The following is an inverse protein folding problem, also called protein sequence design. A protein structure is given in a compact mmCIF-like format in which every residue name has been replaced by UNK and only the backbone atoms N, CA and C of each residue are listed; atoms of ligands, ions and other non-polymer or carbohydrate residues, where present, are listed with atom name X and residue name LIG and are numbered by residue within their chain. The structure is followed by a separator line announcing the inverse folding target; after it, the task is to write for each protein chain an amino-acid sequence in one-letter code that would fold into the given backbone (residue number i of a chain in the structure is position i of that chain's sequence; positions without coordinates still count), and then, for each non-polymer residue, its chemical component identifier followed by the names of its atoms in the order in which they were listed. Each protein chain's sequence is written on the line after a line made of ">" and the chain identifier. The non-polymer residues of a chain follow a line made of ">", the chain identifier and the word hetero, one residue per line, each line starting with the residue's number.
data_IF_338916727369
#
_entry.id   IF_338916727369
#
_cell.length_a   1.000
_cell.length_b   1.000
_cell.length_c   1.000
_cell.angle_alpha   90.00
_cell.angle_beta   90.00
_cell.angle_gamma   90.00
#
_symmetry.space_group_name_H-M   'P 1'
#
loop_
_entity.id
_entity.type
_entity.pdbx_description
1 polymer ?
#
# COMPACT_ATOMS: atom_id res chain seq x y z
N UNK A 1 15.08 -10.48 25.87
CA UNK A 1 14.17 -10.47 25.92
C UNK A 1 13.10 -8.75 25.74
N UNK A 2 13.10 -8.25 24.26
CA UNK A 2 12.59 -7.11 24.20
C UNK A 2 10.81 -7.21 24.17
N UNK A 3 10.50 -6.32 25.16
CA UNK A 3 9.06 -6.55 25.59
C UNK A 3 7.98 -5.93 24.16
N UNK A 4 7.13 -7.10 23.76
CA UNK A 4 6.34 -7.33 22.97
C UNK A 4 4.92 -5.79 23.19
N UNK A 5 5.66 -4.88 23.17
CA UNK A 5 4.69 -3.91 23.72
C UNK A 5 4.11 -3.28 22.38
N UNK A 6 2.85 -3.11 21.38
CA UNK A 6 1.97 -2.23 21.91
C UNK A 6 2.24 -1.31 20.69
N UNK A 7 3.54 -0.62 20.65
CA UNK A 7 4.06 0.26 19.51
C UNK A 7 3.67 0.00 18.06
N UNK A 8 3.61 -1.53 17.73
CA UNK A 8 3.92 -1.97 16.69
C UNK A 8 2.20 -1.51 15.74
N UNK A 9 1.62 -1.76 16.39
CA UNK A 9 -0.10 -1.53 15.97
C UNK A 9 -0.49 -0.24 15.37
N UNK A 10 0.04 0.32 15.52
CA UNK A 10 -0.09 2.04 15.39
C UNK A 10 0.16 2.42 14.22
N UNK A 11 1.78 2.13 13.80
CA UNK A 11 2.20 2.11 12.74
C UNK A 11 1.62 1.44 11.76
N UNK A 12 1.33 0.07 11.86
CA UNK A 12 0.72 -1.05 10.79
C UNK A 12 -0.56 -0.11 10.54
N UNK A 13 -1.27 -0.02 11.39
CA UNK A 13 -2.83 1.20 11.48
C UNK A 13 -2.56 2.11 10.32
N UNK A 14 -1.37 3.16 10.68
CA UNK A 14 -1.04 4.55 9.79
C UNK A 14 -0.93 3.91 8.80
N UNK A 15 -0.10 2.74 8.07
CA UNK A 15 0.19 2.38 7.02
C UNK A 15 -0.56 2.05 6.11
N UNK A 16 -2.00 1.30 6.82
CA UNK A 16 -3.15 0.84 6.16
C UNK A 16 -3.73 1.89 5.61
N UNK A 17 -3.56 3.39 6.88
CA UNK A 17 -4.90 4.32 6.54
C UNK A 17 -3.91 5.00 5.49
N UNK A 18 -3.14 5.07 5.61
CA UNK A 18 -1.78 6.14 4.28
C UNK A 18 -2.41 5.41 3.02
N UNK A 19 -1.94 3.85 2.65
CA UNK A 19 -2.57 3.27 1.58
C UNK A 19 -3.68 3.62 0.93
N UNK A 20 -4.87 3.46 2.04
CA UNK A 20 -6.43 3.82 1.69
C UNK A 20 -6.60 5.37 1.20
N UNK A 21 -6.09 5.96 1.98
CA UNK A 21 -5.98 7.63 1.40
C UNK A 21 -5.34 8.17 0.46
N UNK A 22 -4.48 7.43 0.46
CA UNK A 22 -3.27 7.77 -0.83
C UNK A 22 -4.21 7.38 -2.01
N UNK A 23 -4.27 5.70 -2.33
CA UNK A 23 -5.24 5.74 -3.19
C UNK A 23 -6.86 6.22 -3.65
N UNK A 24 -7.49 6.43 -3.02
CA UNK A 24 -9.00 7.56 -2.69
C UNK A 24 -8.34 8.88 -3.37
N UNK A 25 -6.92 9.62 -2.72
CA UNK A 25 -6.82 10.89 -3.21
C UNK A 25 -6.29 10.56 -4.54
N UNK A 26 -5.66 9.24 -5.17
CA UNK A 26 -5.00 9.61 -6.57
C UNK A 26 -6.79 9.18 -7.23
N UNK A 27 -7.42 8.13 -6.95
CA UNK A 27 -8.31 8.52 -7.15
C UNK A 27 -9.06 9.38 -7.51
N UNK A 28 -9.61 10.09 -7.08
CA UNK A 28 -9.99 12.00 -7.17
C UNK A 28 -9.04 12.80 -7.80
N UNK A 29 -7.65 12.77 -7.76
CA UNK A 29 -6.97 13.45 -8.91
C UNK A 29 -7.05 13.11 -10.34
N UNK A 30 -7.19 11.57 -10.81
CA UNK A 30 -7.52 11.15 -12.11
C UNK A 30 -8.82 10.95 -12.78
N UNK A 31 -8.98 11.32 -11.80
CA UNK A 31 -11.25 11.04 -12.71
C UNK A 31 -11.62 10.12 -12.24
N UNK A 32 -10.69 9.11 -11.75
CA UNK A 32 -11.78 7.68 -11.54
C UNK A 32 -12.82 8.16 -10.19
N UNK A 33 -13.83 6.85 -9.99
CA UNK A 33 -14.30 6.78 -8.75
C UNK A 33 -13.96 6.53 -7.31
N UNK A 34 -14.19 7.46 -6.57
CA UNK A 34 -13.90 7.25 -5.30
C UNK A 34 -13.01 5.97 -4.35
N UNK A 35 -14.36 4.84 -4.93
CA UNK A 35 -14.90 3.65 -4.30
C UNK A 35 -13.99 2.57 -4.93
N UNK A 36 -12.84 2.90 -6.43
CA UNK A 36 -12.04 1.70 -6.76
C UNK A 36 -10.62 2.35 -6.36
N UNK A 37 -10.37 3.35 -5.65
CA UNK A 37 -9.34 4.20 -5.36
C UNK A 37 -8.83 3.35 -3.71
N UNK A 38 -10.09 3.45 -3.48
CA UNK A 38 -9.93 2.73 -2.13
C UNK A 38 -9.90 0.89 -1.45
N UNK A 39 -10.44 0.34 -2.67
CA UNK A 39 -10.29 -0.69 -3.39
C UNK A 39 -8.77 -1.10 -3.80
N UNK A 40 -8.29 -0.25 -4.64
CA UNK A 40 -6.76 -0.57 -5.09
C UNK A 40 -6.15 -0.50 -3.44
N UNK A 41 -5.98 0.56 -2.93
CA UNK A 41 -5.49 0.98 -1.73
C UNK A 41 -5.92 0.02 -0.73
N UNK A 42 -6.63 -0.96 -0.45
CA UNK A 42 -6.91 -1.88 0.39
C UNK A 42 -6.59 -3.56 0.09
N UNK A 43 -6.10 -3.57 -1.44
CA UNK A 43 -5.81 -4.85 -2.02
C UNK A 43 -4.20 -4.87 -1.63
N UNK A 44 -3.35 -3.38 -1.97
CA UNK A 44 -2.06 -3.14 -1.73
C UNK A 44 -1.92 -3.86 -0.37
N UNK A 45 -2.75 -3.38 0.46
CA UNK A 45 -2.25 -3.46 2.31
C UNK A 45 -2.79 -5.20 2.33
N UNK A 46 -3.79 -5.63 1.79
CA UNK A 46 -3.95 -7.31 2.50
C UNK A 46 -2.40 -8.20 0.98
N UNK A 47 -2.19 -7.40 0.43
CA UNK A 47 -0.52 -7.60 -0.32
C UNK A 47 0.47 -7.86 0.20
N UNK A 48 0.30 -6.77 0.75
CA UNK A 48 1.44 -6.30 2.15
C UNK A 48 1.95 -7.03 2.98
N UNK A 49 0.25 -7.14 3.56
CA UNK A 49 0.39 -8.18 5.13
C UNK A 49 0.86 -9.81 4.72
N UNK A 50 0.02 -10.12 3.75
CA UNK A 50 0.53 -11.52 2.77
C UNK A 50 2.28 -11.61 2.75
N UNK A 51 2.80 -10.66 2.18
CA UNK A 51 4.26 -10.77 2.15
C UNK A 51 4.90 -10.80 3.23
N UNK A 52 3.87 -9.86 4.31
CA UNK A 52 4.76 -9.75 5.85
C UNK A 52 5.11 -11.29 6.46
N UNK A 53 3.92 -12.03 6.00
CA UNK A 53 4.25 -13.80 6.40
C UNK A 53 4.68 -14.86 5.88
N UNK A 54 5.38 -14.38 4.81
CA UNK A 54 6.25 -15.09 4.10
C UNK A 54 7.80 -15.33 4.69
N UNK A 55 8.15 -16.47 5.50
CA UNK A 55 9.74 -16.73 5.75
C UNK A 55 10.53 -17.23 5.05
N UNK A 56 11.44 -15.94 5.55
CA UNK A 56 12.82 -15.93 4.28
C UNK A 56 12.82 -15.23 3.65
N UNK A 57 12.26 -14.37 3.49
CA UNK A 57 12.02 -13.26 2.69
C UNK A 57 12.31 -11.97 3.03
N UNK A 58 13.55 -10.92 2.41
CA UNK A 58 13.31 -9.35 2.84
C UNK A 58 11.85 -8.81 3.05
N UNK A 59 11.58 -8.36 4.79
CA UNK A 59 10.05 -8.03 4.28
C UNK A 59 10.64 -6.26 3.78
N UNK A 60 11.55 -5.33 4.20
CA UNK A 60 11.55 -3.99 3.71
C UNK A 60 10.98 -3.43 2.43
N UNK A 61 11.71 -4.78 1.50
CA UNK A 61 11.36 -4.84 -0.23
C UNK A 61 10.46 -5.19 -0.37
N UNK A 62 9.75 -6.39 0.32
CA UNK A 62 8.74 -7.35 -0.40
C UNK A 62 7.89 -6.85 -0.18
N UNK A 63 7.46 -6.03 0.92
CA UNK A 63 5.82 -6.03 1.20
C UNK A 63 4.96 -5.09 0.26
N UNK A 64 6.43 -3.65 -0.08
CA UNK A 64 5.97 -2.62 -0.75
C UNK A 64 5.81 -3.23 -2.35
N UNK A 65 6.89 -3.98 -2.68
CA UNK A 65 6.70 -4.68 -4.30
C UNK A 65 5.35 -5.37 -4.03
N UNK A 66 5.00 -6.20 -3.53
CA UNK A 66 3.82 -7.15 -3.56
C UNK A 66 2.12 -6.07 -3.47
N UNK A 67 2.60 -5.03 -2.75
CA UNK A 67 1.35 -3.97 -2.45
C UNK A 67 1.59 -3.14 -3.93
N UNK A 68 2.30 -2.88 -4.28
CA UNK A 68 2.42 -2.15 -5.81
C UNK A 68 1.93 -3.42 -6.82
N UNK A 69 2.01 -4.67 -6.66
CA UNK A 69 1.95 -5.80 -7.35
C UNK A 69 0.47 -5.46 -7.98
N UNK A 70 0.04 -5.64 -6.30
CA UNK A 70 -1.38 -5.59 -6.35
C UNK A 70 -2.22 -4.70 -6.62
N UNK A 71 -1.81 -3.59 -6.08
CA UNK A 71 -2.55 -2.35 -6.88
C UNK A 71 -2.56 -2.49 -8.19
N UNK A 72 -1.53 -2.35 -8.77
CA UNK A 72 -1.65 -3.00 -10.39
C UNK A 72 -2.75 -3.55 -11.04
N UNK A 73 -2.99 -5.22 -10.44
CA UNK A 73 -3.62 -5.68 -10.62
C UNK A 73 -5.18 -5.36 -10.53
N UNK A 74 -5.14 -5.16 -9.63
CA UNK A 74 -6.74 -4.69 -8.76
C UNK A 74 -6.96 -3.22 -10.13
N UNK A 75 -6.56 -2.73 -10.28
CA UNK A 75 -7.21 -0.97 -11.26
C UNK A 75 -6.62 -2.05 -12.37
N UNK A 76 -6.47 -2.91 -12.74
CA UNK A 76 -6.33 -3.70 -14.02
C UNK A 76 -8.25 -4.33 -14.20
N UNK A 77 -8.14 -5.05 -12.92
CA UNK A 77 -9.14 -5.90 -12.58
C UNK A 77 -10.46 -5.13 -12.93
N UNK A 78 -10.33 -3.64 -11.89
CA UNK A 78 -11.59 -2.81 -12.14
C UNK A 78 -11.29 -2.21 -13.67
N UNK A 79 -11.11 -2.64 -14.32
CA UNK A 79 -11.23 -2.23 -16.19
C UNK A 79 -10.62 -0.32 -16.29
N UNK A 80 -9.55 -0.36 -15.10
CA UNK A 80 -9.10 0.78 -15.56
C UNK A 80 -7.76 1.09 -16.42
N UNK A 81 -7.70 1.65 -17.35
CA UNK A 81 -6.44 2.02 -18.52
C UNK A 81 -5.26 2.25 -17.37
N UNK A 82 -4.00 2.06 -17.90
CA UNK A 82 -2.69 2.08 -17.43
C UNK A 82 -2.52 3.50 -16.68
N UNK A 83 -2.99 4.15 -18.31
CA UNK A 83 -2.80 5.81 -17.27
C UNK A 83 -3.75 6.29 -16.20
N UNK A 84 -4.56 5.76 -15.91
CA UNK A 84 -5.43 5.82 -14.57
C UNK A 84 -4.76 4.82 -13.69
N UNK A 85 -4.65 3.62 -13.75
CA UNK A 85 -4.10 2.34 -12.72
C UNK A 85 -2.73 3.36 -12.25
N UNK A 86 -2.01 3.86 -12.64
CA UNK A 86 -0.73 3.95 -12.60
C UNK A 86 -0.72 5.79 -11.66
N UNK A 87 -1.35 6.66 -11.34
CA UNK A 87 -1.93 7.36 -10.31
C UNK A 87 -1.95 6.63 -8.97
N UNK A 88 -2.74 5.60 -9.49
CA UNK A 88 -3.54 5.09 -8.12
C UNK A 88 -2.50 4.11 -7.17
N UNK A 89 -1.50 3.56 -8.53
CA UNK A 89 -0.57 2.49 -7.72
C UNK A 89 0.49 3.59 -6.86
N UNK A 90 0.89 4.67 -7.61
CA UNK A 90 1.51 5.87 -6.80
C UNK A 90 1.00 6.15 -5.70
N UNK A 91 -0.29 6.07 -5.67
CA UNK A 91 -0.54 6.97 -4.08
C UNK A 91 -1.20 6.08 -3.31
N UNK A 92 -1.09 4.51 -3.93
CA UNK A 92 -1.68 3.83 -2.80
C UNK A 92 -0.17 3.18 -2.11
N UNK A 93 0.58 3.40 -2.54
CA UNK A 93 2.16 2.32 -2.49
C UNK A 93 3.13 3.17 -2.29
N UNK A 94 3.43 4.31 -2.68
CA UNK A 94 4.16 5.25 -2.71
C UNK A 94 4.24 6.19 -0.86
N UNK A 95 3.26 6.46 -0.39
CA UNK A 95 3.64 6.63 0.89
C UNK A 95 4.00 5.98 2.21
N UNK A 96 3.47 4.33 1.94
CA UNK A 96 3.84 3.16 3.01
C UNK A 96 5.22 3.19 2.43
N UNK A 97 5.75 3.23 1.02
CA UNK A 97 7.31 3.49 1.32
C UNK A 97 8.36 4.32 1.77
N UNK A 98 7.91 5.30 1.45
CA UNK A 98 8.47 6.87 2.06
C UNK A 98 8.24 6.63 3.43
N UNK A 99 7.44 6.20 4.43
CA UNK A 99 7.37 5.67 5.85
C UNK A 99 8.08 4.81 5.94
N UNK A 100 8.45 3.89 5.60
CA UNK A 100 9.70 2.60 5.31
C UNK A 100 11.11 3.54 5.36
N UNK A 101 11.33 3.89 4.10
CA UNK A 101 12.50 4.92 4.36
C UNK A 101 12.90 5.70 5.28
N UNK A 102 11.68 6.55 6.02
CA UNK A 102 12.22 7.60 7.17
C UNK A 102 12.82 6.71 8.00
N UNK A 103 11.88 5.86 8.62
CA UNK A 103 12.29 4.78 9.50
C UNK A 103 13.53 4.10 9.52
N UNK A 104 14.18 3.68 8.48
CA UNK A 104 14.93 2.57 8.12
C UNK A 104 16.26 4.36 7.97
N UNK A 105 16.04 5.15 7.99
CA UNK A 105 17.16 6.53 8.24
C UNK A 105 17.38 7.02 8.93
N UNK A 106 16.29 6.70 10.55
CA UNK A 106 16.21 7.30 11.20
C UNK A 106 17.33 6.65 12.57
#
# INVERSE_FOLDING_TARGET
>A
MVDAGWPDIQWVLLGIAAAIAGGAVAAKLSGVELWKGILVGGVAVIAALLASLVPGIDRSLSMPIAGLIAAGVSGSALGLTASRTAPLLIGAALPPLIGLLMLELG
#
